data_IF_431352346013
#
_entry.id   IF_431352346013
#
_cell.length_a   1.000
_cell.length_b   1.000
_cell.length_c   1.000
_cell.angle_alpha   90.00
_cell.angle_beta   90.00
_cell.angle_gamma   90.00
#
_symmetry.space_group_name_H-M   'P 1'
#
loop_
_entity.id
_entity.type
_entity.pdbx_description
1 polymer ?
#
# COMPACT_ATOMS: atom_id res chain seq x y z
N UNK A 1 -24.58 6.36 -4.86
CA UNK A 1 -24.32 5.08 -5.75
C UNK A 1 -22.52 4.51 -6.14
N UNK A 2 -21.68 5.18 -5.86
CA UNK A 2 -20.21 5.34 -5.85
C UNK A 2 -19.96 3.85 -5.40
N UNK A 3 -20.09 4.08 -4.00
CA UNK A 3 -19.83 2.71 -3.01
C UNK A 3 -20.52 1.14 -3.55
N UNK A 4 -21.90 1.45 -3.65
CA UNK A 4 -22.18 0.07 -4.72
C UNK A 4 -21.74 -0.21 -5.46
N UNK A 5 -21.31 0.20 -6.40
CA UNK A 5 -20.44 0.67 -7.80
C UNK A 5 -18.98 -0.28 -7.59
N UNK A 6 -18.70 0.94 -6.52
CA UNK A 6 -17.10 -0.11 -6.26
C UNK A 6 -16.88 -1.37 -5.12
N UNK A 7 -18.12 -1.58 -4.49
CA UNK A 7 -18.35 -2.99 -4.47
C UNK A 7 -18.70 -3.88 -5.20
N UNK A 8 -19.64 -3.47 -6.03
CA UNK A 8 -19.50 -4.31 -7.63
C UNK A 8 -18.42 -4.85 -7.82
N UNK A 9 -17.76 -3.53 -8.20
CA UNK A 9 -16.76 -4.25 -9.07
C UNK A 9 -15.74 -4.84 -8.20
N UNK A 10 -15.60 -4.96 -6.98
CA UNK A 10 -14.77 -5.95 -6.21
C UNK A 10 -15.69 -7.15 -6.30
N UNK A 11 -16.44 -7.17 -5.69
CA UNK A 11 -16.75 -8.76 -5.82
C UNK A 11 -16.71 -9.47 -7.08
N UNK A 12 -17.70 -8.21 -7.80
CA UNK A 12 -17.30 -9.24 -9.59
C UNK A 12 -15.58 -9.56 -9.78
N UNK A 13 -14.95 -8.44 -9.64
CA UNK A 13 -13.37 -8.96 -9.80
C UNK A 13 -12.78 -10.03 -8.63
N UNK A 14 -13.26 -10.23 -7.35
CA UNK A 14 -12.87 -11.69 -6.54
C UNK A 14 -13.34 -13.31 -7.30
N UNK A 15 -14.72 -12.65 -7.26
CA UNK A 15 -15.80 -14.15 -7.67
C UNK A 15 -15.12 -14.43 -9.43
N UNK A 16 -14.78 -13.35 -9.97
CA UNK A 16 -13.98 -14.39 -11.42
C UNK A 16 -12.73 -14.58 -11.28
N UNK A 17 -12.19 -14.07 -10.78
CA UNK A 17 -10.39 -14.62 -10.33
C UNK A 17 -10.72 -16.05 -9.41
N UNK A 18 -11.26 -15.84 -8.79
CA UNK A 18 -11.94 -17.19 -8.10
C UNK A 18 -12.30 -17.91 -8.80
N UNK A 19 -13.27 -18.09 -10.48
CA UNK A 19 -13.57 -18.71 -10.98
C UNK A 19 -12.34 -19.44 -11.94
N UNK A 20 -11.73 -18.32 -12.57
CA UNK A 20 -10.74 -18.81 -13.05
C UNK A 20 -9.97 -19.45 -12.95
N UNK A 21 -9.29 -19.20 -11.66
CA UNK A 21 -8.16 -20.30 -11.19
C UNK A 21 -8.06 -21.16 -10.38
N UNK A 22 -9.24 -21.33 -9.47
CA UNK A 22 -9.45 -22.47 -8.35
C UNK A 22 -10.59 -23.50 -8.86
N UNK A 23 -11.53 -22.61 -9.37
CA UNK A 23 -13.59 -23.67 -10.01
C UNK A 23 -13.12 -23.76 -11.31
N UNK A 24 -12.62 -23.22 -12.33
CA UNK A 24 -12.02 -23.56 -13.85
C UNK A 24 -13.33 -23.30 -14.31
N UNK A 25 -14.00 -22.92 -13.99
CA UNK A 25 -15.90 -22.23 -14.52
C UNK A 25 -15.67 -21.42 -15.75
N UNK A 26 -16.59 -21.57 -16.99
CA UNK A 26 -16.25 -20.76 -18.19
C UNK A 26 -16.60 -19.14 -17.85
N UNK A 27 -18.19 -19.15 -16.78
CA UNK A 27 -18.27 -17.84 -16.48
C UNK A 27 -17.51 -16.89 -15.86
N UNK A 28 -16.17 -16.49 -15.98
CA UNK A 28 -15.17 -16.04 -15.24
C UNK A 28 -15.13 -15.04 -16.09
N UNK A 29 -15.01 -14.86 -17.25
CA UNK A 29 -15.14 -13.59 -18.10
C UNK A 29 -16.09 -12.94 -18.19
N UNK A 30 -17.64 -13.15 -18.13
CA UNK A 30 -18.50 -12.51 -17.76
C UNK A 30 -18.50 -11.55 -16.06
N UNK A 31 -18.14 -12.81 -15.30
CA UNK A 31 -17.39 -11.84 -13.92
C UNK A 31 -17.27 -10.70 -14.33
N UNK A 32 -15.66 -10.93 -14.53
CA UNK A 32 -14.25 -9.99 -14.70
C UNK A 32 -15.28 -8.53 -15.79
N UNK A 33 -15.69 -8.54 -16.63
CA UNK A 33 -16.39 -7.82 -17.38
C UNK A 33 -17.61 -7.16 -16.79
N UNK A 34 -18.40 -7.41 -15.75
CA UNK A 34 -19.17 -6.63 -14.74
C UNK A 34 -18.19 -5.78 -13.99
N UNK A 35 -16.79 -6.29 -13.43
CA UNK A 35 -15.87 -5.80 -12.51
C UNK A 35 -15.44 -4.53 -13.51
N UNK A 36 -15.30 -4.84 -14.63
CA UNK A 36 -14.88 -3.66 -15.42
C UNK A 36 -15.83 -2.49 -15.61
N UNK A 37 -17.16 -3.07 -15.93
CA UNK A 37 -18.51 -2.32 -16.01
C UNK A 37 -18.50 -1.28 -14.98
N UNK A 38 -18.36 -2.21 -14.19
CA UNK A 38 -18.85 -1.24 -12.36
C UNK A 38 -17.46 -0.19 -12.36
N UNK A 39 -16.20 -0.84 -12.32
CA UNK A 39 -15.55 0.11 -12.12
C UNK A 39 -15.34 1.53 -13.07
N UNK A 40 -15.97 1.33 -14.43
CA UNK A 40 -15.45 2.66 -15.71
C UNK A 40 -16.72 3.54 -14.98
N UNK A 41 -17.86 2.98 -14.37
CA UNK A 41 -18.99 3.68 -14.07
C UNK A 41 -17.97 4.52 -12.86
N UNK A 42 -17.86 4.07 -12.32
CA UNK A 42 -17.22 4.98 -11.63
C UNK A 42 -15.90 6.31 -11.65
N UNK A 43 -14.80 5.25 -12.29
CA UNK A 43 -14.15 6.66 -13.35
C UNK A 43 -14.88 7.65 -13.72
N UNK A 44 -15.77 7.08 -14.80
CA UNK A 44 -16.84 8.75 -15.61
C UNK A 44 -17.54 9.26 -15.03
N UNK A 45 -18.26 8.90 -13.73
CA UNK A 45 -18.56 9.86 -12.87
C UNK A 45 -18.61 11.41 -12.58
N UNK A 46 -16.70 11.31 -12.62
CA UNK A 46 -16.24 12.46 -12.45
C UNK A 46 -16.17 12.56 -10.69
N UNK A 47 -16.92 11.69 -9.86
CA UNK A 47 -17.21 12.44 -8.02
C UNK A 47 -15.79 12.37 -7.48
N UNK A 48 -14.87 10.82 -8.23
CA UNK A 48 -13.79 10.52 -7.70
C UNK A 48 -12.90 10.77 -8.32
N UNK A 49 -11.51 11.47 -7.46
CA UNK A 49 -10.00 11.72 -8.26
C UNK A 49 -8.67 10.99 -7.09
N UNK A 50 -8.09 10.70 -7.30
CA UNK A 50 -6.69 10.67 -7.06
C UNK A 50 -6.52 11.30 -6.02
N UNK A 51 -5.09 11.38 -4.62
CA UNK A 51 -5.09 12.63 -3.85
C UNK A 51 -3.82 12.98 -4.58
N UNK A 52 -3.87 14.33 -4.58
CA UNK A 52 -2.61 14.86 -5.38
C UNK A 52 -2.16 16.34 -4.26
N UNK A 53 -2.94 16.40 -2.89
CA UNK A 53 -2.95 17.52 -1.77
C UNK A 53 -1.47 17.73 -1.42
N UNK A 54 -0.64 16.34 -1.81
CA UNK A 54 0.77 16.58 -0.79
C UNK A 54 1.56 16.36 -1.71
N UNK A 55 1.83 16.58 -3.10
CA UNK A 55 2.69 16.04 -4.31
C UNK A 55 3.18 14.67 -4.35
N UNK A 56 4.70 15.07 -4.36
CA UNK A 56 5.46 13.33 -4.55
C UNK A 56 4.93 12.25 -2.85
N UNK A 57 4.27 12.82 -2.03
CA UNK A 57 4.04 12.13 -1.01
C UNK A 57 3.14 12.12 -0.80
N UNK A 58 1.80 12.66 -1.37
CA UNK A 58 0.14 12.29 -1.52
C UNK A 58 -0.04 10.97 -1.12
N UNK A 59 0.57 9.63 -1.60
CA UNK A 59 0.48 8.23 -1.49
C UNK A 59 0.14 7.95 0.45
N UNK A 60 0.80 8.99 0.83
CA UNK A 60 1.50 8.54 2.12
C UNK A 60 0.38 9.31 2.97
N UNK A 61 0.20 10.70 2.63
CA UNK A 61 -0.91 11.84 3.23
C UNK A 61 -1.85 11.53 3.01
N UNK A 62 -2.83 10.20 2.13
CA UNK A 62 -3.88 9.91 2.00
C UNK A 62 -4.26 8.91 3.04
N UNK A 63 -3.02 8.58 4.16
CA UNK A 63 -3.66 7.56 5.06
C UNK A 63 -3.83 8.43 6.51
N UNK A 64 -3.54 9.89 6.06
CA UNK A 64 -3.39 10.43 7.31
C UNK A 64 -4.44 11.37 7.25
N UNK A 65 -4.85 11.87 8.72
CA UNK A 65 -5.18 13.58 8.71
C UNK A 65 -5.63 14.07 7.27
N UNK A 66 -4.42 14.61 6.80
CA UNK A 66 -4.52 15.19 5.68
C UNK A 66 -5.25 14.42 4.07
N UNK A 67 -5.56 13.63 4.36
CA UNK A 67 -5.96 12.75 3.44
C UNK A 67 -7.55 12.74 3.65
N UNK A 68 -7.87 12.84 4.95
CA UNK A 68 -9.73 12.62 5.06
C UNK A 68 -10.09 13.90 4.39
N UNK A 69 -11.64 13.50 4.18
CA UNK A 69 -12.50 13.84 3.00
C UNK A 69 -11.71 13.96 1.36
N UNK A 70 -10.90 13.79 1.10
CA UNK A 70 -10.20 13.54 -0.31
C UNK A 70 -11.44 12.60 -1.16
N UNK A 71 -11.37 13.29 -1.82
CA UNK A 71 -12.18 12.46 -3.63
C UNK A 71 -11.30 11.30 -3.69
N UNK A 72 -10.74 10.67 -3.06
CA UNK A 72 -10.56 9.41 -3.55
C UNK A 72 -11.00 8.45 -2.77
N UNK A 73 -10.85 9.04 -1.34
CA UNK A 73 -12.17 8.14 -0.58
C UNK A 73 -13.81 7.58 -0.90
N UNK A 74 -13.88 6.48 -1.22
CA UNK A 74 -15.55 6.22 -2.06
C UNK A 74 -16.49 5.84 -0.60
N UNK A 75 -16.22 4.95 0.44
CA UNK A 75 -16.19 4.83 1.65
C UNK A 75 -15.53 4.23 2.73
N UNK A 76 -15.44 5.15 3.15
CA UNK A 76 -14.29 4.97 4.21
C UNK A 76 -14.90 4.80 5.63
N UNK A 77 -14.15 4.54 6.90
CA UNK A 77 -14.29 4.74 7.97
C UNK A 77 -13.35 5.32 8.85
N UNK A 78 -14.23 6.09 9.22
CA UNK A 78 -13.04 7.25 9.40
C UNK A 78 -12.85 7.34 10.93
N UNK A 79 -12.19 7.57 11.47
CA UNK A 79 -10.98 7.52 12.85
C UNK A 79 -10.98 9.09 13.04
N UNK A 80 -11.51 9.27 14.12
CA UNK A 80 -11.33 10.71 14.92
C UNK A 80 -10.59 10.55 16.12
N UNK A 81 -10.57 11.71 16.77
CA UNK A 81 -10.00 11.76 18.59
C UNK A 81 -11.44 12.02 19.33
N UNK A 82 -11.52 11.23 19.91
CA UNK A 82 -12.21 10.90 21.13
C UNK A 82 -13.99 10.51 20.70
N UNK A 83 -13.86 10.14 19.32
CA UNK A 83 -14.81 9.33 18.57
C UNK A 83 -14.46 8.17 18.09
N UNK A 84 -13.86 7.98 17.21
CA UNK A 84 -13.26 6.74 16.98
C UNK A 84 -12.04 6.54 16.95
N UNK A 85 -10.73 5.94 17.54
CA UNK A 85 -9.64 5.52 17.27
C UNK A 85 -8.98 3.90 17.43
N UNK A 86 -7.77 3.90 16.89
CA UNK A 86 -6.64 2.43 16.78
C UNK A 86 -6.02 2.55 17.63
N UNK A 87 -5.53 1.11 18.33
CA UNK A 87 -4.47 1.11 18.73
C UNK A 87 -3.32 0.60 17.92
N UNK A 88 -3.23 0.57 16.77
CA UNK A 88 -2.87 -0.06 15.96
C UNK A 88 -1.02 0.73 15.71
N UNK A 89 -1.32 1.60 16.01
CA UNK A 89 0.59 2.57 16.13
C UNK A 89 1.61 1.70 17.49
N UNK A 90 0.74 1.77 18.26
CA UNK A 90 1.28 0.87 19.43
C UNK A 90 1.97 -0.40 18.97
N UNK A 91 1.27 -0.96 18.70
CA UNK A 91 1.55 -2.81 18.00
C UNK A 91 2.62 -2.28 16.67
N UNK A 92 2.51 -1.32 15.62
CA UNK A 92 3.56 -1.38 14.90
C UNK A 92 4.59 -0.28 15.31
N UNK A 93 4.26 0.53 16.31
CA UNK A 93 5.48 1.53 16.72
C UNK A 93 6.45 0.28 17.88
N UNK A 94 6.21 -0.41 18.49
CA UNK A 94 6.58 -1.04 19.27
C UNK A 94 7.03 -2.97 18.92
N UNK A 95 6.74 -2.78 17.16
CA UNK A 95 7.21 -4.08 16.69
C UNK A 95 6.29 -5.56 17.45
N UNK A 96 5.62 -4.89 17.62
CA UNK A 96 4.86 -6.40 18.48
C UNK A 96 3.91 -7.26 17.60
N UNK A 97 2.83 -6.90 16.31
CA UNK A 97 2.84 -7.87 15.38
C UNK A 97 2.43 -7.13 14.34
N UNK A 98 2.70 -5.86 13.79
CA UNK A 98 2.97 -5.34 11.91
C UNK A 98 4.60 -5.34 11.54
N UNK A 99 5.11 -6.46 11.66
CA UNK A 99 5.89 -6.83 10.54
C UNK A 99 5.56 -6.94 8.88
N UNK A 100 5.84 -6.29 7.63
CA UNK A 100 5.42 -6.30 6.78
C UNK A 100 6.12 -7.55 6.16
N UNK A 101 5.94 -8.05 4.88
CA UNK A 101 6.95 -9.55 4.78
C UNK A 101 7.76 -8.39 3.56
N UNK A 102 8.59 -9.24 3.00
CA UNK A 102 9.67 -8.96 2.05
C UNK A 102 8.79 -9.47 0.73
N UNK A 103 7.92 -10.37 0.60
CA UNK A 103 7.14 -10.22 -0.43
C UNK A 103 6.05 -8.91 -0.16
N UNK A 104 6.02 -8.73 0.31
CA UNK A 104 5.74 -7.16 0.06
C UNK A 104 6.01 -5.93 -0.89
N UNK A 105 7.18 -5.73 -0.13
CA UNK A 105 8.44 -5.31 -0.39
C UNK A 105 9.13 -5.67 -1.88
N UNK A 106 8.78 -7.12 -2.30
CA UNK A 106 9.21 -7.23 -3.69
C UNK A 106 7.98 -7.25 -5.03
N UNK A 107 6.77 -6.86 -4.33
CA UNK A 107 5.60 -6.54 -4.79
C UNK A 107 6.14 -4.94 -5.82
N UNK A 108 6.38 -4.17 -5.41
CA UNK A 108 6.64 -2.79 -6.07
C UNK A 108 7.74 -2.92 -6.88
N UNK A 109 7.24 -2.27 -8.19
CA UNK A 109 7.89 -2.31 -9.13
C UNK A 109 8.87 -1.46 -9.53
N UNK A 110 9.64 -1.17 -10.74
CA UNK A 110 11.16 -0.65 -11.25
C UNK A 110 10.51 0.46 -10.92
N UNK A 111 10.81 1.48 -10.89
CA UNK A 111 10.05 2.54 -11.23
C UNK A 111 10.40 3.52 -12.60
N UNK A 112 12.47 3.15 -12.96
CA UNK A 112 12.41 3.56 -14.23
C UNK A 112 11.31 2.61 -15.82
N UNK A 113 11.58 1.40 -15.20
CA UNK A 113 10.41 0.68 -16.53
C UNK A 113 9.45 0.01 -16.10
N UNK A 114 8.47 -0.37 -14.98
CA UNK A 114 7.67 -0.53 -14.48
C UNK A 114 7.70 -1.81 -14.56
N UNK A 115 8.69 -2.71 -14.17
CA UNK A 115 8.63 -4.16 -14.65
C UNK A 115 8.87 -4.49 -12.95
N UNK A 116 8.25 -5.64 -12.70
CA UNK A 116 8.47 -6.41 -11.79
C UNK A 116 10.26 -6.65 -11.41
N UNK A 117 10.69 -7.12 -9.64
CA UNK A 117 11.87 -6.95 -9.82
C UNK A 117 12.35 -8.37 -10.57
N UNK A 118 11.50 -9.22 -10.27
CA UNK A 118 12.03 -11.05 -10.79
C UNK A 118 12.58 -10.80 -12.71
N UNK A 119 11.86 -9.70 -13.15
CA UNK A 119 12.45 -9.09 -14.41
C UNK A 119 13.71 -9.24 -15.03
N UNK A 120 14.56 -9.46 -15.54
CA UNK A 120 15.69 -9.49 -15.50
C UNK A 120 16.18 -7.97 -16.26
N UNK A 121 15.17 -7.35 -17.24
CA UNK A 121 15.22 -6.23 -17.24
C UNK A 121 14.50 -4.96 -16.93
N UNK A 122 14.12 -5.55 -15.62
CA UNK A 122 13.65 -4.28 -14.69
C UNK A 122 14.94 -3.15 -14.42
N UNK A 123 15.71 -3.37 -14.14
CA UNK A 123 16.58 -2.24 -13.34
C UNK A 123 17.01 -2.38 -12.07
N UNK A 124 16.51 -3.62 -11.24
CA UNK A 124 16.58 -3.89 -10.33
C UNK A 124 18.05 -3.55 -9.53
N UNK A 125 18.74 -2.95 -8.90
CA UNK A 125 19.87 -3.08 -7.70
C UNK A 125 20.02 -4.41 -6.77
N UNK A 126 19.20 -5.16 -7.17
CA UNK A 126 19.85 -6.55 -6.25
C UNK A 126 19.49 -5.99 -4.64
N UNK A 127 19.37 -6.85 -3.32
CA UNK A 127 19.69 -6.80 -2.42
C UNK A 127 20.74 -6.75 -1.64
N UNK A 128 22.22 -6.34 -2.24
CA UNK A 128 23.69 -6.30 -1.56
C UNK A 128 23.43 -5.26 -0.54
N UNK A 129 23.07 -4.47 -0.35
CA UNK A 129 22.63 -3.33 0.30
C UNK A 129 21.64 -2.74 0.32
N UNK A 130 20.77 -1.93 1.28
CA UNK A 130 19.60 -1.53 1.89
C UNK A 130 19.73 -0.72 0.92
N UNK A 131 20.42 0.51 0.27
CA UNK A 131 20.13 1.50 -0.60
C UNK A 131 20.10 0.66 -1.82
N UNK A 132 20.51 -0.62 -2.07
CA UNK A 132 20.20 -0.94 -3.88
C UNK A 132 19.08 -1.87 -3.78
N UNK A 133 18.61 -2.09 -2.83
CA UNK A 133 17.15 -2.28 -2.64
C UNK A 133 16.23 -1.39 -2.56
N UNK A 134 16.31 -0.12 -2.01
CA UNK A 134 14.98 0.38 -2.04
C UNK A 134 15.40 1.79 -3.50
N UNK A 135 16.48 1.85 -3.97
CA UNK A 135 16.84 2.29 -5.48
C UNK A 135 16.13 1.88 -6.77
N UNK A 136 15.69 2.59 -7.46
CA UNK A 136 14.92 2.47 -8.71
C UNK A 136 13.38 1.71 -8.45
N UNK A 137 12.95 1.84 -7.26
CA UNK A 137 11.87 1.54 -6.97
C UNK A 137 10.84 2.31 -7.06
N UNK A 138 9.18 1.84 -7.11
CA UNK A 138 7.77 2.50 -6.86
C UNK A 138 8.13 3.76 -5.97
N UNK A 139 8.16 4.70 -5.87
CA UNK A 139 7.98 6.02 -4.76
C UNK A 139 6.93 5.35 -3.65
N UNK A 140 6.05 4.85 -3.54
CA UNK A 140 5.31 4.37 -2.66
C UNK A 140 5.55 3.10 -2.01
N UNK A 141 6.73 2.73 -2.22
CA UNK A 141 7.54 1.51 -1.62
C UNK A 141 8.14 3.04 -0.29
N UNK A 142 8.82 3.22 -0.39
CA UNK A 142 9.52 4.57 0.80
C UNK A 142 8.08 5.26 1.57
N UNK A 143 6.70 5.24 0.79
CA UNK A 143 6.04 5.88 1.66
C UNK A 143 5.01 4.73 2.32
N UNK A 144 5.76 3.85 2.30
CA UNK A 144 4.83 2.44 3.47
C UNK A 144 5.63 2.16 4.20
N UNK A 145 7.14 1.74 3.60
CA UNK A 145 8.19 1.15 4.48
C UNK A 145 8.81 2.50 5.13
N UNK A 146 9.22 2.37 6.56
CA UNK A 146 10.18 2.92 6.79
C UNK A 146 11.30 2.74 6.47
N UNK A 147 12.47 3.84 5.62
CA UNK A 147 13.60 3.24 5.08
C UNK A 147 14.30 3.59 6.60
N UNK A 148 15.63 2.76 6.70
CA UNK A 148 16.58 2.96 7.84
C UNK A 148 17.61 4.01 7.40
N UNK A 149 17.34 5.12 8.63
CA UNK A 149 17.92 6.05 8.15
C UNK A 149 17.73 7.69 9.68
N UNK A 150 18.06 8.66 9.53
CA UNK A 150 18.04 9.47 10.47
C UNK A 150 16.51 10.29 10.59
N UNK A 151 15.35 9.89 9.75
CA UNK A 151 14.48 10.23 9.34
C UNK A 151 13.20 10.09 9.82
N UNK A 152 13.64 8.81 11.21
CA UNK A 152 12.22 8.79 11.90
C UNK A 152 12.25 9.43 13.48
N UNK A 153 11.52 10.19 13.21
CA UNK A 153 11.04 10.48 15.05
C UNK A 153 9.99 9.73 15.24
N UNK A 154 10.47 9.41 16.80
CA UNK A 154 9.54 8.84 17.73
C UNK A 154 9.07 10.53 18.48
N UNK A 155 7.74 10.02 18.60
CA UNK A 155 6.66 11.00 18.85
C UNK A 155 7.51 10.97 20.74
N UNK A 156 7.43 9.81 21.40
CA UNK A 156 7.52 9.58 22.90
C UNK A 156 9.64 9.91 23.18
N UNK A 157 10.95 9.43 22.13
CA UNK A 157 11.96 9.85 22.50
C UNK A 157 12.85 10.83 21.53
N UNK A 158 11.74 11.34 20.94
CA UNK A 158 12.69 12.24 19.73
C UNK A 158 13.31 11.48 18.69
N UNK A 159 14.38 12.20 17.99
CA UNK A 159 14.43 11.33 16.88
C UNK A 159 15.49 10.17 17.11
N UNK A 160 14.21 8.63 16.75
CA UNK A 160 15.35 7.63 16.82
C UNK A 160 15.94 7.28 15.32
N UNK A 161 17.07 6.82 15.41
CA UNK A 161 17.20 6.38 14.03
C UNK A 161 16.94 4.96 13.43
N UNK A 162 16.23 4.72 12.32
CA UNK A 162 15.79 3.50 12.24
C UNK A 162 16.91 2.09 12.22
N UNK A 163 16.78 1.02 12.93
CA UNK A 163 18.04 0.35 13.09
C UNK A 163 18.07 -0.25 11.86
N UNK A 164 19.09 -0.56 11.00
CA UNK A 164 19.75 -1.62 9.87
C UNK A 164 18.67 -2.72 9.37
N UNK A 165 18.22 -2.81 8.60
CA UNK A 165 17.19 -3.66 8.11
C UNK A 165 18.17 -4.97 8.65
N UNK A 166 18.78 -5.66 8.89
CA UNK A 166 19.35 -6.74 8.88
C UNK A 166 19.43 -7.14 11.21
N UNK A 167 19.07 -5.71 11.51
CA UNK A 167 19.44 -6.06 13.03
C UNK A 167 18.00 -6.55 13.07
N UNK A 168 18.46 -8.30 14.08
CA UNK A 168 16.94 -8.36 14.87
C UNK A 168 16.88 -7.44 15.95
N UNK A 169 15.84 -7.15 15.84
CA UNK A 169 14.87 -6.86 16.93
C UNK A 169 13.76 -7.12 17.32
N UNK A 170 13.35 -7.43 18.67
CA UNK A 170 11.90 -7.41 18.46
C UNK A 170 10.96 -6.80 17.42
N UNK A 171 11.17 -5.55 17.37
CA UNK A 171 10.25 -4.13 16.12
C UNK A 171 10.33 -4.52 14.90
N UNK A 172 11.51 -5.59 14.60
CA UNK A 172 12.02 -5.58 12.84
C UNK A 172 11.91 -7.22 12.94
N UNK A 173 11.32 -8.18 13.17
CA UNK A 173 11.49 -9.73 12.95
C UNK A 173 12.24 -9.95 11.18
N UNK A 174 11.52 -9.34 10.37
CA UNK A 174 11.68 -9.32 8.53
C UNK A 174 12.71 -8.36 8.15
N UNK A 175 13.02 -7.70 8.92
CA UNK A 175 14.05 -6.09 8.14
C UNK A 175 12.93 -5.21 8.28
N UNK A 176 12.16 -5.13 7.56
CA UNK A 176 10.70 -3.92 7.34
C UNK A 176 10.37 -3.46 8.38
N UNK A 177 9.77 -2.26 8.29
CA UNK A 177 8.78 -1.56 9.28
C UNK A 177 8.06 -0.40 8.20
N UNK A 178 6.71 -0.64 8.64
CA UNK A 178 5.55 0.35 8.19
C UNK A 178 6.29 1.72 8.87
N UNK A 179 5.57 2.55 7.95
CA UNK A 179 5.48 4.09 8.61
C UNK A 179 4.65 3.97 9.86
#
# INVERSE_FOLDING_TARGET
>A
QGAALALKARVALFAGTWAKYHQHRSDYQQLLQQAIDAATKVIDSGEYALYEGSGEESYRYLFINAGDHSKEGIFDSRYETDIRHHSDACPVYWGWRGTPTRKLADMYLCKSTGLPIENANSGFEGYATIKSEYENRDPRMKQTFLMPGPDYISPQDGALTCPPQFTIRPETRTGYKLW
#
